data_IF_957425082527
#
_entry.id   IF_957425082527
#
_cell.length_a   1.000
_cell.length_b   1.000
_cell.length_c   1.000
_cell.angle_alpha   90.00
_cell.angle_beta   90.00
_cell.angle_gamma   90.00
#
_symmetry.space_group_name_H-M   'P 1'
#
loop_
_entity.id
_entity.type
_entity.pdbx_description
1 polymer ?
#
# COMPACT_ATOMS: atom_id res chain seq x y z
N UNK A 1 -42.22 -4.10 -33.14
CA UNK A 1 -41.68 -2.52 -33.42
C UNK A 1 -40.59 -2.33 -33.94
N UNK A 2 -39.77 -2.47 -35.42
CA UNK A 2 -38.13 -2.69 -35.45
C UNK A 2 -37.67 -0.92 -35.47
N UNK A 3 -36.68 -0.69 -34.67
CA UNK A 3 -36.01 0.80 -34.47
C UNK A 3 -34.07 0.32 -35.47
N UNK A 4 -34.75 1.10 -36.69
CA UNK A 4 -33.86 1.15 -37.32
C UNK A 4 -32.55 1.97 -37.18
N UNK A 5 -31.18 1.66 -36.64
CA UNK A 5 -30.16 2.45 -36.58
C UNK A 5 -29.69 3.30 -37.75
N UNK A 6 -29.43 4.48 -37.65
CA UNK A 6 -28.82 5.49 -39.03
C UNK A 6 -27.66 5.72 -38.81
N UNK A 7 -26.65 5.22 -39.66
CA UNK A 7 -25.72 5.34 -39.90
C UNK A 7 -25.35 7.05 -40.00
N UNK A 8 -24.11 7.42 -39.12
CA UNK A 8 -24.17 8.77 -39.68
C UNK A 8 -22.01 8.41 -39.79
N UNK A 9 -22.11 8.94 -41.02
CA UNK A 9 -20.89 8.83 -41.37
C UNK A 9 -20.03 10.01 -40.40
N UNK A 10 -18.65 9.83 -40.29
CA UNK A 10 -17.41 11.08 -40.08
C UNK A 10 -17.37 12.21 -40.88
N UNK A 11 -17.23 13.34 -40.82
CA UNK A 11 -17.00 14.40 -41.56
C UNK A 11 -15.27 14.61 -41.87
N UNK A 12 -15.22 14.72 -43.61
CA UNK A 12 -14.07 14.80 -44.14
C UNK A 12 -12.92 15.89 -43.74
N UNK A 13 -11.99 15.77 -43.47
CA UNK A 13 -10.56 16.63 -43.36
C UNK A 13 -10.78 17.48 -44.13
N UNK A 14 -10.65 18.72 -43.13
CA UNK A 14 -10.38 20.12 -43.64
C UNK A 14 -8.32 20.28 -43.20
N UNK A 15 -7.80 20.70 -44.94
CA UNK A 15 -6.85 20.79 -44.84
C UNK A 15 -6.08 22.40 -43.89
N UNK A 16 -5.13 22.08 -42.77
CA UNK A 16 -4.79 22.95 -41.97
C UNK A 16 -3.40 23.48 -42.53
N UNK A 17 -3.17 24.50 -43.00
CA UNK A 17 -1.80 25.00 -43.66
C UNK A 17 -0.68 24.79 -42.82
N UNK A 18 0.21 24.53 -43.44
CA UNK A 18 1.72 24.63 -42.26
C UNK A 18 2.00 26.41 -42.31
N UNK A 19 2.22 26.67 -41.01
CA UNK A 19 2.70 27.49 -40.31
C UNK A 19 4.11 27.43 -39.84
N UNK A 20 5.19 28.34 -40.19
CA UNK A 20 6.60 27.67 -39.64
C UNK A 20 6.51 27.80 -38.08
N UNK A 21 7.24 27.20 -37.04
CA UNK A 21 7.52 27.40 -35.61
C UNK A 21 8.61 28.52 -35.80
N UNK A 22 8.43 29.02 -34.45
CA UNK A 22 9.40 29.98 -33.88
C UNK A 22 10.64 29.70 -34.04
N UNK A 23 11.25 30.50 -33.91
CA UNK A 23 13.25 30.48 -33.80
C UNK A 23 13.52 30.68 -32.36
N UNK A 24 13.56 29.44 -31.93
CA UNK A 24 14.44 29.27 -30.48
C UNK A 24 14.74 27.95 -29.79
N UNK A 25 15.00 26.80 -31.17
CA UNK A 25 15.56 25.61 -30.53
C UNK A 25 16.62 25.31 -31.58
N UNK A 26 17.88 25.94 -31.57
CA UNK A 26 19.63 25.62 -32.24
C UNK A 26 20.25 26.19 -31.37
N UNK A 27 21.06 25.24 -30.27
CA UNK A 27 21.74 24.81 -29.60
C UNK A 27 21.35 23.79 -28.49
N UNK A 28 22.33 22.97 -28.83
CA UNK A 28 22.34 21.64 -28.02
C UNK A 28 22.14 20.49 -28.65
N UNK A 29 22.22 20.02 -30.17
CA UNK A 29 22.49 18.92 -30.11
C UNK A 29 23.48 18.76 -31.68
N UNK A 30 24.80 18.58 -30.61
CA UNK A 30 26.05 18.18 -31.42
C UNK A 30 27.04 17.35 -30.39
N UNK A 31 27.05 16.51 -29.54
CA UNK A 31 28.00 15.36 -29.14
C UNK A 31 27.46 14.51 -28.36
N UNK A 32 27.15 13.41 -29.37
CA UNK A 32 26.73 12.51 -29.14
C UNK A 32 26.74 11.05 -30.10
N UNK A 33 27.94 11.21 -30.06
CA UNK A 33 28.71 10.33 -31.38
C UNK A 33 30.09 9.34 -31.14
N UNK A 34 30.25 8.60 -30.05
CA UNK A 34 31.17 7.91 -30.08
C UNK A 34 31.43 7.25 -28.44
N UNK A 35 30.74 6.14 -28.27
CA UNK A 35 31.29 5.28 -27.21
C UNK A 35 32.10 4.38 -26.98
N UNK A 36 33.06 4.21 -26.54
CA UNK A 36 34.34 2.80 -27.03
C UNK A 36 33.42 1.95 -25.90
N UNK A 37 33.30 0.71 -26.69
CA UNK A 37 32.77 -0.46 -26.01
C UNK A 37 34.49 -1.21 -25.20
N UNK A 38 34.28 -0.48 -24.01
CA UNK A 38 35.16 -1.43 -22.71
C UNK A 38 34.68 -0.38 -21.49
N UNK A 39 33.73 -1.06 -20.49
CA UNK A 39 33.93 -0.60 -19.13
C UNK A 39 34.41 -1.31 -18.37
N UNK A 40 35.47 -0.91 -18.38
CA UNK A 40 36.63 -0.94 -16.92
C UNK A 40 35.82 -0.21 -15.84
N UNK A 41 35.49 -1.46 -15.29
CA UNK A 41 35.31 -0.93 -13.73
C UNK A 41 36.25 -0.60 -12.69
N UNK A 42 36.25 1.09 -12.50
CA UNK A 42 37.15 1.09 -11.43
C UNK A 42 37.08 1.03 -10.04
N UNK A 43 37.70 0.28 -9.42
CA UNK A 43 38.02 0.03 -8.15
C UNK A 43 37.81 0.94 -7.13
N UNK A 44 37.29 2.18 -7.49
CA UNK A 44 36.98 3.31 -6.36
C UNK A 44 35.38 2.70 -6.05
N UNK A 45 34.64 2.40 -6.51
CA UNK A 45 33.62 1.81 -6.02
C UNK A 45 33.66 0.75 -5.13
N UNK A 46 34.74 -0.13 -4.94
CA UNK A 46 34.70 -1.26 -4.29
C UNK A 46 35.59 -0.74 -3.02
N UNK A 47 36.24 0.24 -2.67
CA UNK A 47 37.11 1.05 -1.74
C UNK A 47 36.31 2.05 -1.09
N UNK A 48 34.70 1.74 -1.39
CA UNK A 48 33.91 3.23 -0.71
C UNK A 48 33.14 2.34 -0.05
N UNK A 49 32.63 0.97 -0.28
CA UNK A 49 31.97 0.29 0.62
C UNK A 49 32.60 -0.31 1.17
N UNK A 50 33.62 -0.51 1.27
CA UNK A 50 34.85 -1.27 2.72
C UNK A 50 35.21 -0.25 3.52
N UNK A 51 35.14 1.14 3.11
CA UNK A 51 35.15 2.70 4.16
C UNK A 51 34.15 2.70 4.87
N UNK A 52 33.31 2.58 4.78
CA UNK A 52 31.73 3.08 5.29
C UNK A 52 31.23 2.09 6.31
N UNK A 53 31.47 0.83 6.12
CA UNK A 53 31.43 -0.43 7.26
C UNK A 53 32.22 -0.56 8.56
N UNK A 54 33.63 0.30 8.52
CA UNK A 54 34.09 0.20 9.74
C UNK A 54 34.93 1.48 10.29
N UNK A 55 33.74 2.13 10.48
CA UNK A 55 34.28 3.32 11.27
C UNK A 55 33.50 2.85 12.77
N UNK A 56 34.05 2.07 13.69
CA UNK A 56 33.84 1.60 15.36
C UNK A 56 34.94 2.87 15.63
N UNK A 57 33.86 3.33 16.51
CA UNK A 57 35.11 4.65 17.37
C UNK A 57 36.15 3.06 18.40
N UNK A 58 37.27 3.42 18.74
CA UNK A 58 38.05 2.70 19.36
C UNK A 58 37.56 2.68 20.61
N UNK A 59 37.31 1.37 21.23
CA UNK A 59 37.24 0.90 22.28
C UNK A 59 38.24 -0.70 22.49
N UNK A 60 38.05 -0.22 23.58
CA UNK A 60 39.32 -1.82 24.11
C UNK A 60 38.71 -3.06 23.86
N UNK A 61 39.18 -3.71 23.05
CA UNK A 61 38.80 -5.34 22.89
C UNK A 61 39.04 -6.40 24.03
N UNK A 62 38.69 -7.17 24.65
CA UNK A 62 38.89 -7.75 25.33
C UNK A 62 40.07 -8.84 24.83
N UNK A 63 40.68 -9.88 25.00
CA UNK A 63 41.58 -10.86 24.35
C UNK A 63 41.10 -12.27 24.59
N UNK A 64 39.91 -12.65 23.70
CA UNK A 64 39.79 -13.94 23.65
C UNK A 64 39.50 -14.27 22.01
N UNK A 65 40.08 -14.62 21.44
CA UNK A 65 39.54 -15.06 20.26
C UNK A 65 40.28 -16.77 20.29
N UNK A 66 39.08 -17.78 20.15
CA UNK A 66 39.27 -18.85 19.77
C UNK A 66 40.56 -19.19 18.98
N UNK A 67 40.89 -20.25 18.92
CA UNK A 67 41.95 -20.74 17.67
C UNK A 67 41.45 -21.46 16.13
N UNK A 68 39.68 -21.27 16.23
CA UNK A 68 39.19 -21.59 15.37
C UNK A 68 38.93 -20.22 13.94
N UNK A 69 39.23 -19.18 14.46
CA UNK A 69 39.02 -17.96 13.66
C UNK A 69 40.34 -17.37 12.74
N UNK A 70 41.24 -18.33 12.85
CA UNK A 70 42.43 -17.88 12.04
C UNK A 70 42.43 -18.70 11.15
N UNK A 71 42.05 -20.72 10.81
CA UNK A 71 41.62 -21.48 10.12
C UNK A 71 41.09 -21.18 9.17
N UNK A 72 39.99 -19.95 9.17
CA UNK A 72 38.77 -20.05 8.30
C UNK A 72 39.33 -18.80 7.22
N UNK A 73 40.79 -18.38 7.72
CA UNK A 73 40.61 -16.85 7.11
C UNK A 73 42.13 -17.42 5.50
N UNK A 74 42.46 -18.59 6.43
CA UNK A 74 43.63 -19.43 5.30
C UNK A 74 43.42 -19.88 4.37
N UNK A 75 42.02 -20.56 4.10
CA UNK A 75 41.66 -21.30 2.61
C UNK A 75 41.26 -20.35 1.45
N UNK A 76 41.03 -19.43 1.71
CA UNK A 76 40.69 -18.17 0.83
C UNK A 76 41.50 -18.26 -0.19
N UNK A 77 41.54 -19.03 -1.83
CA UNK A 77 42.92 -18.67 -2.66
C UNK A 77 42.79 -17.41 -3.38
N UNK A 78 43.91 -16.44 -2.61
CA UNK A 78 44.26 -15.57 -3.83
C UNK A 78 44.16 -15.64 -5.35
N UNK A 79 42.97 -16.10 -5.66
CA UNK A 79 43.39 -15.75 -7.54
C UNK A 79 43.44 -14.48 -7.89
N UNK A 80 45.01 -14.49 -8.57
CA UNK A 80 45.43 -13.77 -9.01
C UNK A 80 44.55 -13.22 -10.45
N UNK A 81 43.56 -12.13 -10.63
CA UNK A 81 43.47 -11.90 -11.89
C UNK A 81 42.01 -12.78 -12.67
N UNK A 82 40.88 -12.12 -12.15
CA UNK A 82 39.67 -12.99 -12.78
C UNK A 82 39.66 -12.20 -14.14
N UNK A 83 39.83 -12.03 -15.67
CA UNK A 83 39.26 -11.99 -16.81
C UNK A 83 38.39 -12.83 -16.92
N UNK A 84 36.82 -12.61 -17.07
CA UNK A 84 35.87 -13.47 -17.88
C UNK A 84 35.19 -14.67 -16.40
N UNK A 85 34.58 -14.09 -15.37
CA UNK A 85 33.27 -14.75 -15.29
C UNK A 85 32.07 -14.59 -15.25
N UNK A 86 31.13 -15.23 -15.78
CA UNK A 86 29.34 -15.16 -16.53
C UNK A 86 29.15 -14.80 -15.10
N UNK A 87 28.48 -13.74 -15.15
CA UNK A 87 27.07 -12.79 -14.41
C UNK A 87 26.35 -13.52 -13.75
N UNK A 88 26.18 -15.43 -14.06
CA UNK A 88 25.53 -16.44 -13.48
C UNK A 88 26.50 -17.39 -12.76
N UNK A 89 27.60 -17.00 -12.53
CA UNK A 89 28.37 -17.88 -11.44
C UNK A 89 28.91 -17.01 -11.15
N UNK A 90 28.53 -15.38 -10.99
CA UNK A 90 28.80 -14.33 -10.24
C UNK A 90 27.94 -14.29 -9.01
N UNK A 91 26.78 -14.79 -9.72
CA UNK A 91 24.95 -14.32 -8.84
C UNK A 91 25.01 -16.18 -7.52
N UNK A 92 25.63 -17.45 -8.15
CA UNK A 92 25.65 -18.18 -7.35
C UNK A 92 27.03 -17.86 -6.31
N UNK A 93 27.73 -17.36 -6.87
CA UNK A 93 28.94 -16.95 -5.93
C UNK A 93 28.13 -16.21 -4.49
N UNK A 94 27.42 -15.07 -5.07
CA UNK A 94 27.01 -14.37 -3.54
C UNK A 94 26.17 -15.23 -3.50
N UNK A 95 25.00 -15.71 -3.98
CA UNK A 95 23.93 -16.33 -2.99
C UNK A 95 24.54 -17.71 -1.98
N UNK A 96 25.63 -18.31 -2.21
CA UNK A 96 26.70 -18.97 -1.24
C UNK A 96 26.96 -18.17 -0.17
N UNK A 97 27.54 -17.24 0.17
CA UNK A 97 28.47 -16.26 0.88
C UNK A 97 26.92 -15.73 1.50
N UNK A 98 25.90 -15.10 0.94
CA UNK A 98 25.03 -14.79 2.23
C UNK A 98 24.29 -16.36 2.81
N UNK A 99 23.95 -17.83 2.47
CA UNK A 99 23.85 -18.23 3.40
C UNK A 99 24.79 -18.90 4.41
N UNK A 100 26.05 -18.85 4.42
CA UNK A 100 27.06 -19.15 4.99
C UNK A 100 27.05 -17.85 6.25
N UNK A 101 26.69 -16.83 6.18
CA UNK A 101 26.72 -15.99 7.24
C UNK A 101 25.42 -16.12 8.13
N UNK A 102 24.08 -16.38 7.56
CA UNK A 102 23.01 -16.46 8.42
C UNK A 102 23.33 -17.77 8.93
N UNK A 103 23.95 -18.70 8.39
CA UNK A 103 23.92 -20.01 9.11
C UNK A 103 25.26 -19.67 10.68
N UNK A 104 26.40 -18.61 10.38
CA UNK A 104 26.92 -18.64 11.57
C UNK A 104 25.63 -17.94 12.93
N UNK A 105 25.12 -16.53 12.40
CA UNK A 105 24.64 -15.56 12.76
C UNK A 105 23.54 -16.68 14.21
N UNK A 106 23.14 -18.05 13.77
CA UNK A 106 22.25 -18.37 14.24
C UNK A 106 22.69 -19.74 15.62
N UNK A 107 23.95 -19.91 15.18
CA UNK A 107 24.92 -20.73 16.12
C UNK A 107 24.85 -19.78 17.32
N UNK A 108 24.80 -18.74 17.53
CA UNK A 108 25.56 -17.89 19.02
C UNK A 108 24.60 -17.99 20.07
N UNK A 109 24.41 -18.98 20.65
CA UNK A 109 23.66 -18.71 22.16
C UNK A 109 24.25 -18.42 23.25
N UNK A 110 24.14 -17.78 23.61
CA UNK A 110 24.37 -16.74 24.39
C UNK A 110 24.27 -16.95 25.82
N UNK A 111 24.81 -17.92 26.69
CA UNK A 111 24.77 -18.37 28.21
C UNK A 111 24.84 -17.31 29.19
N UNK A 112 24.10 -16.88 29.35
CA UNK A 112 24.04 -15.30 30.50
C UNK A 112 24.31 -16.77 31.92
N UNK A 113 25.36 -16.38 32.53
CA UNK A 113 26.08 -16.98 34.00
C UNK A 113 24.87 -15.99 35.00
N UNK A 114 24.25 -16.79 35.67
CA UNK A 114 23.49 -16.70 37.07
C UNK A 114 24.48 -16.30 37.91
N UNK A 115 24.83 -15.42 38.67
CA UNK A 115 25.84 -15.39 39.70
C UNK A 115 25.29 -15.77 41.18
N UNK A 116 25.60 -16.34 41.74
CA UNK A 116 24.81 -16.95 42.71
C UNK A 116 25.57 -15.82 44.08
N UNK A 117 24.09 -14.92 44.76
CA UNK A 117 24.67 -14.29 45.95
C UNK A 117 23.96 -14.74 47.07
N UNK A 118 25.37 -14.62 47.72
CA UNK A 118 25.71 -15.16 49.70
C UNK A 118 24.68 -14.26 50.37
N UNK A 119 24.03 -14.54 51.20
CA UNK A 119 23.29 -13.18 52.08
C UNK A 119 24.37 -12.96 53.22
N UNK A 120 24.78 -11.56 53.46
CA UNK A 120 24.94 -10.58 54.49
C UNK A 120 23.71 -10.08 54.81
N UNK A 121 24.30 -10.37 56.18
CA UNK A 121 22.75 -9.83 57.68
C UNK A 121 23.41 -8.39 57.77
N UNK A 122 21.79 -7.59 58.03
CA UNK A 122 22.50 -6.37 57.78
C UNK A 122 22.56 -5.66 58.94
N UNK A 123 23.81 -4.75 59.64
CA UNK A 123 23.20 -3.81 60.85
C UNK A 123 22.44 -2.66 60.76
N UNK A 124 21.79 -1.98 61.11
CA UNK A 124 20.89 -1.27 61.36
C UNK A 124 22.36 0.43 61.11
N UNK A 125 21.87 0.35 60.31
CA UNK A 125 22.12 2.21 59.92
C UNK A 125 20.98 3.26 59.82
N UNK A 126 20.93 4.22 60.65
CA UNK A 126 19.92 5.25 60.73
C UNK A 126 20.13 5.96 59.55
N UNK A 127 18.88 6.27 58.54
CA UNK A 127 19.29 6.75 57.26
C UNK A 127 18.14 7.96 57.18
N UNK A 128 18.90 9.13 57.13
CA UNK A 128 18.34 10.57 56.67
C UNK A 128 17.83 10.09 55.30
N UNK A 129 16.12 10.56 54.91
CA UNK A 129 15.90 10.36 54.08
C UNK A 129 16.25 11.64 53.04
N UNK A 130 16.84 11.22 51.95
CA UNK A 130 16.78 12.39 50.96
C UNK A 130 15.81 12.01 49.91
N UNK A 131 15.11 12.28 50.07
CA UNK A 131 13.92 12.36 48.46
C UNK A 131 14.18 12.56 47.25
N UNK A 132 15.44 11.65 47.13
CA UNK A 132 15.93 11.94 45.66
C UNK A 132 13.96 12.05 44.79
N UNK A 133 13.64 12.29 43.63
CA UNK A 133 13.11 12.47 42.69
C UNK A 133 13.72 12.19 41.78
N UNK A 134 13.87 10.53 41.40
CA UNK A 134 14.27 9.72 40.20
C UNK A 134 13.35 10.74 38.90
N UNK A 135 13.98 11.74 38.39
CA UNK A 135 13.96 11.91 37.02
C UNK A 135 13.62 11.05 36.25
N UNK A 136 12.89 9.67 36.23
CA UNK A 136 12.81 8.82 35.55
C UNK A 136 12.41 9.14 34.25
N UNK A 137 13.67 9.43 33.36
CA UNK A 137 13.63 9.40 31.37
C UNK A 137 12.41 9.26 30.85
N UNK A 138 12.19 9.77 30.08
CA UNK A 138 10.20 8.96 29.43
C UNK A 138 11.00 8.08 28.74
N UNK A 139 10.09 7.24 28.44
CA UNK A 139 10.46 5.79 27.61
C UNK A 139 10.66 6.26 26.19
N UNK A 140 11.39 5.70 26.04
CA UNK A 140 11.53 5.82 23.98
C UNK A 140 10.28 6.05 23.80
N UNK A 141 10.01 6.91 22.52
CA UNK A 141 8.50 6.69 21.58
C UNK A 141 9.00 5.45 20.63
N UNK A 142 7.84 4.81 20.57
CA UNK A 142 7.51 3.57 20.28
C UNK A 142 7.51 4.22 18.72
N UNK A 143 8.16 3.11 17.52
CA UNK A 143 8.23 2.85 15.93
C UNK A 143 6.82 3.02 15.53
N UNK A 144 6.27 3.43 14.56
CA UNK A 144 5.13 2.98 13.64
C UNK A 144 4.71 1.89 13.98
N UNK A 145 5.84 0.72 13.17
CA UNK A 145 5.52 -0.38 12.91
C UNK A 145 5.79 -1.25 14.39
N UNK A 146 5.78 -0.76 15.66
CA UNK A 146 5.59 -0.93 17.03
C UNK A 146 4.23 -1.15 17.34
N UNK A 147 3.59 0.24 17.10
CA UNK A 147 2.14 0.47 17.71
C UNK A 147 0.87 -0.15 16.77
N UNK A 148 1.50 -0.54 15.78
CA UNK A 148 0.59 -1.33 14.46
C UNK A 148 0.22 -2.90 14.94
N UNK A 149 -1.17 -3.24 15.07
CA UNK A 149 -1.34 -5.00 15.24
C UNK A 149 -0.23 -5.95 14.84
N UNK A 150 0.00 -7.42 15.01
CA UNK A 150 0.94 -8.36 14.47
C UNK A 150 0.06 -8.33 13.10
N UNK A 151 -0.72 -8.26 12.93
CA UNK A 151 -1.68 -8.95 12.07
C UNK A 151 -2.41 -7.83 10.54
N UNK A 152 -1.56 -7.03 10.32
CA UNK A 152 -2.04 -5.85 9.48
C UNK A 152 -2.75 -5.91 8.09
N UNK A 153 -3.42 -5.78 8.06
CA UNK A 153 -4.01 -5.62 6.72
C UNK A 153 -4.37 -4.26 5.93
N UNK A 154 -3.31 -4.32 4.56
CA UNK A 154 -3.56 -2.95 3.52
C UNK A 154 -4.77 -3.44 2.56
N UNK A 155 -5.51 -2.46 3.08
CA UNK A 155 -7.09 -2.52 2.09
C UNK A 155 -7.16 -2.01 0.93
N UNK A 156 -6.08 -1.92 -0.02
CA UNK A 156 -6.16 -1.59 -1.09
C UNK A 156 -4.49 -1.00 -1.78
N UNK A 157 -3.93 -2.16 -2.60
CA UNK A 157 -2.91 -2.16 -3.53
C UNK A 157 -3.17 -2.65 -4.79
N UNK A 158 -2.45 -2.28 -6.25
CA UNK A 158 -2.72 -2.20 -6.87
C UNK A 158 -1.41 -3.11 -8.07
N UNK A 159 -1.33 -4.08 -8.67
CA UNK A 159 -0.17 -5.08 -9.21
C UNK A 159 -0.15 -4.52 -10.66
N UNK A 160 1.20 -3.91 -11.36
CA UNK A 160 1.08 -3.44 -12.71
C UNK A 160 2.46 -3.91 -13.29
N UNK A 161 2.29 -4.68 -14.21
CA UNK A 161 3.57 -4.97 -15.14
C UNK A 161 2.99 -4.48 -16.38
N UNK A 162 3.28 -3.54 -17.47
CA UNK A 162 2.54 -3.25 -18.61
C UNK A 162 3.32 -3.94 -19.52
N UNK A 163 4.50 -4.76 -19.56
CA UNK A 163 5.30 -5.25 -20.42
C UNK A 163 4.94 -6.79 -20.21
N UNK A 164 4.04 -7.55 -19.22
CA UNK A 164 3.58 -9.13 -19.42
C UNK A 164 2.12 -8.77 -19.32
N UNK A 165 1.40 -7.93 -19.10
CA UNK A 165 -0.27 -7.33 -19.12
C UNK A 165 -0.55 -6.57 -20.15
N UNK A 166 -1.12 -6.89 -20.93
CA UNK A 166 -1.32 -5.56 -21.89
C UNK A 166 -2.42 -4.58 -21.33
N UNK A 167 -2.26 -3.42 -21.44
CA UNK A 167 -2.96 -2.54 -20.73
C UNK A 167 -4.53 -2.38 -22.01
N UNK A 168 -5.69 -2.03 -21.24
CA UNK A 168 -6.48 -1.57 -22.17
C UNK A 168 -6.42 -0.79 -23.13
N UNK A 169 -7.43 -1.23 -24.25
CA UNK A 169 -7.61 0.00 -25.18
C UNK A 169 -7.58 1.74 -24.77
N UNK A 170 -8.68 1.62 -23.98
CA UNK A 170 -8.80 3.20 -23.32
C UNK A 170 -8.05 3.70 -21.77
N UNK A 171 -7.15 2.34 -22.10
CA UNK A 171 -6.05 3.18 -20.63
C UNK A 171 -5.35 4.30 -20.17
N UNK A 172 -5.83 5.20 -19.25
CA UNK A 172 -5.53 6.69 -19.24
C UNK A 172 -4.55 7.34 -19.15
N UNK A 173 -3.53 6.48 -18.82
CA UNK A 173 -1.72 6.58 -18.92
C UNK A 173 -1.11 4.65 -18.73
N UNK A 174 0.12 4.95 -19.16
CA UNK A 174 1.18 4.14 -18.70
C UNK A 174 1.82 3.99 -17.52
N UNK A 175 2.05 3.09 -16.36
CA UNK A 175 2.50 3.52 -15.28
C UNK A 175 3.98 2.34 -15.80
N UNK A 176 4.55 2.92 -14.63
CA UNK A 176 5.53 2.48 -14.53
C UNK A 176 5.50 0.73 -13.76
N UNK A 177 6.13 -0.12 -13.90
CA UNK A 177 6.50 -1.49 -13.69
C UNK A 177 6.45 -1.20 -11.68
N UNK A 178 5.25 -2.10 -10.90
CA UNK A 178 5.36 -2.57 -9.73
C UNK A 178 4.59 -3.95 -9.02
N UNK A 179 6.08 -4.50 -8.96
CA UNK A 179 5.46 -5.98 -8.85
C UNK A 179 5.31 -6.48 -7.72
N UNK A 180 5.23 -7.96 -7.43
CA UNK A 180 5.02 -8.11 -6.09
C UNK A 180 6.16 -8.25 -5.17
N UNK A 181 7.11 -8.47 -6.01
CA UNK A 181 9.04 -7.77 -4.74
C UNK A 181 8.38 -6.39 -4.65
N UNK A 182 8.26 -5.03 -5.08
CA UNK A 182 8.24 -4.26 -4.89
C UNK A 182 6.98 -3.49 -3.95
N UNK A 183 6.12 -4.57 -3.64
CA UNK A 183 5.04 -4.49 -2.99
C UNK A 183 5.32 -5.09 -1.82
N UNK A 184 6.02 -6.34 -1.62
CA UNK A 184 6.46 -6.98 -0.79
C UNK A 184 7.72 -5.82 0.31
N UNK A 185 8.34 -5.35 -0.13
CA UNK A 185 9.27 -4.43 0.25
C UNK A 185 8.73 -3.39 0.48
N UNK A 186 8.00 -3.31 0.30
CA UNK A 186 7.01 -1.64 0.62
C UNK A 186 6.37 -2.18 1.71
N UNK A 187 5.79 -3.05 1.97
CA UNK A 187 4.70 -3.49 3.10
C UNK A 187 5.50 -3.57 4.35
N UNK A 188 7.35 -3.97 4.05
CA UNK A 188 8.07 -4.04 5.38
C UNK A 188 8.58 -2.58 5.55
N UNK A 189 8.65 -1.68 4.85
CA UNK A 189 8.32 0.02 5.42
C UNK A 189 7.39 0.55 6.03
N UNK A 190 6.81 -0.18 5.93
CA UNK A 190 5.39 0.56 6.11
C UNK A 190 4.37 -0.34 7.39
N UNK A 191 4.84 -1.55 8.10
CA UNK A 191 5.03 -2.50 8.83
C UNK A 191 3.48 -2.78 8.77
N UNK A 192 2.92 -3.37 7.10
CA UNK A 192 1.78 -3.93 6.28
C UNK A 192 2.15 -5.69 5.84
N UNK A 193 1.37 -6.26 6.69
CA UNK A 193 1.80 -8.05 5.78
C UNK A 193 0.90 -8.88 5.13
N UNK A 194 -0.58 -8.53 4.96
CA UNK A 194 -1.14 -8.81 4.90
C UNK A 194 -2.03 -7.64 3.82
N UNK A 195 -2.56 -7.87 2.28
CA UNK A 195 -2.86 -7.46 1.29
C UNK A 195 -3.94 -7.69 0.61
N UNK A 196 -4.94 -5.94 0.20
CA UNK A 196 -6.06 -6.94 -0.97
C UNK A 196 -5.92 -6.07 -2.04
N UNK A 197 -5.48 -7.23 -3.10
CA UNK A 197 -5.53 -7.00 -4.61
C UNK A 197 -6.21 -6.28 -5.26
N UNK A 198 -6.40 -4.93 -5.16
CA UNK A 198 -7.24 -4.42 -6.49
C UNK A 198 -7.06 -4.23 -7.68
N UNK A 199 -8.28 -4.73 -8.60
CA UNK A 199 -7.81 -4.53 -10.02
C UNK A 199 -7.74 -2.78 -10.48
N UNK A 200 -6.02 -2.59 -10.70
CA UNK A 200 -6.45 -0.56 -11.75
C UNK A 200 -7.43 -1.13 -12.61
N UNK A 201 -7.91 0.81 -13.25
CA UNK A 201 -8.46 0.86 -14.02
C UNK A 201 -7.84 0.67 -15.59
N UNK A 202 -6.11 0.54 -15.30
CA UNK A 202 -5.78 0.66 -16.66
C UNK A 202 -5.79 -0.80 -17.22
N UNK A 203 -6.55 -1.97 -16.85
CA UNK A 203 -6.36 -3.45 -17.07
C UNK A 203 -7.78 -3.62 -17.38
N UNK A 204 -8.67 -2.62 -17.22
CA UNK A 204 -10.29 -3.15 -17.16
C UNK A 204 -10.45 -4.17 -17.24
N UNK A 205 -11.26 -5.13 -17.64
CA UNK A 205 -11.71 -6.30 -16.81
C UNK A 205 -10.43 -7.61 -17.27
N UNK A 206 -9.27 -7.46 -17.63
CA UNK A 206 -8.68 -8.05 -17.40
C UNK A 206 -7.78 -8.42 -16.10
N UNK A 207 -8.25 -9.21 -15.08
CA UNK A 207 -7.49 -9.17 -13.79
C UNK A 207 -6.42 -10.00 -13.35
N UNK A 208 -5.64 -10.27 -14.64
CA UNK A 208 -4.44 -11.78 -14.70
C UNK A 208 -3.14 -11.09 -14.00
N UNK A 209 -2.88 -9.81 -13.86
CA UNK A 209 -2.08 -9.28 -12.97
C UNK A 209 -1.87 -9.35 -11.53
N UNK A 210 -3.15 -8.96 -10.77
CA UNK A 210 -3.51 -9.15 -9.73
C UNK A 210 -3.99 -11.07 -9.45
N UNK A 211 -4.64 -11.48 -10.05
CA UNK A 211 -4.84 -12.81 -9.89
C UNK A 211 -3.05 -13.60 -9.53
N UNK A 212 -2.73 -13.12 -10.47
CA UNK A 212 -1.00 -13.58 -10.57
C UNK A 212 -0.53 -12.85 -8.95
N UNK A 213 -0.21 -11.98 -8.99
CA UNK A 213 0.03 -11.49 -7.50
C UNK A 213 -0.20 -12.10 -6.41
N UNK A 214 -1.86 -12.27 -6.08
CA UNK A 214 -2.24 -13.10 -5.35
C UNK A 214 -1.96 -14.47 -5.17
N UNK A 215 -2.18 -15.19 -6.32
CA UNK A 215 -1.13 -16.70 -5.62
C UNK A 215 0.71 -16.49 -5.80
N UNK A 216 0.78 -15.77 -5.87
CA UNK A 216 2.46 -15.33 -5.64
C UNK A 216 2.48 -15.42 -4.11
N UNK A 217 1.84 -14.28 -3.76
CA UNK A 217 1.57 -14.07 -2.17
C UNK A 217 1.07 -15.29 -1.41
N UNK A 218 0.19 -15.63 -2.36
CA UNK A 218 -0.75 -17.34 -1.28
C UNK A 218 -1.93 -16.72 -1.06
N UNK A 219 -2.79 -17.88 -0.18
CA UNK A 219 -4.25 -17.12 0.02
C UNK A 219 -4.28 -16.74 1.76
N UNK A 220 -3.17 -17.09 2.16
CA UNK A 220 -2.78 -16.36 4.06
C UNK A 220 -2.74 -14.72 3.86
N UNK A 221 -2.03 -14.26 2.34
CA UNK A 221 -1.53 -13.53 3.10
C UNK A 221 -2.20 -12.09 1.87
N UNK A 222 -3.06 -12.76 1.35
CA UNK A 222 -4.12 -11.81 0.35
C UNK A 222 -5.55 -11.76 0.10
N UNK A 223 -6.11 -10.77 0.00
CA UNK A 223 -7.49 -11.18 -0.85
C UNK A 223 -7.82 -10.32 -2.05
N UNK A 224 -8.45 -10.53 -2.76
CA UNK A 224 -8.94 -9.88 -4.13
C UNK A 224 -10.08 -8.70 -4.58
N UNK A 225 -9.90 -7.82 -5.34
CA UNK A 225 -11.41 -7.40 -5.60
C UNK A 225 -11.11 -7.10 -7.24
N UNK A 226 -11.93 -7.65 -7.89
CA UNK A 226 -11.76 -7.81 -9.17
C UNK A 226 -12.25 -6.71 -9.93
N UNK A 227 -12.29 -6.64 -11.18
CA UNK A 227 -13.00 -6.23 -12.41
C UNK A 227 -14.29 -6.71 -13.53
N UNK A 228 -15.40 -6.85 -13.64
CA UNK A 228 -15.88 -8.03 -14.96
C UNK A 228 -17.23 -7.10 -15.27
N UNK A 229 -17.51 -7.53 -16.70
CA UNK A 229 -18.98 -7.10 -16.79
C UNK A 229 -20.15 -8.10 -16.72
N UNK A 230 -21.02 -7.47 -15.62
CA UNK A 230 -22.10 -8.39 -15.22
C UNK A 230 -23.25 -8.98 -15.83
N UNK A 231 -22.46 -8.74 -17.81
CA UNK A 231 -23.88 -9.15 -18.47
C UNK A 231 -22.81 -9.99 -19.00
N UNK A 232 -21.73 -10.75 -18.78
CA UNK A 232 -20.75 -12.05 -19.99
C UNK A 232 -19.98 -12.88 -18.86
N UNK A 233 -20.10 -12.24 -17.20
CA UNK A 233 -19.23 -12.90 -16.48
C UNK A 233 -19.92 -14.69 -16.42
N UNK A 234 -18.85 -16.00 -16.60
CA UNK A 234 -19.65 -16.88 -15.99
C UNK A 234 -19.67 -17.38 -14.73
N UNK A 235 -20.58 -18.05 -13.89
CA UNK A 235 -20.32 -18.22 -12.49
C UNK A 235 -19.26 -19.06 -11.99
N UNK A 236 -18.64 -20.29 -13.06
CA UNK A 236 -17.78 -20.81 -12.92
C UNK A 236 -16.03 -20.23 -12.84
N UNK A 237 -16.41 -18.92 -13.31
CA UNK A 237 -14.97 -17.79 -12.97
C UNK A 237 -15.21 -17.36 -11.29
N UNK A 238 -16.29 -16.72 -11.31
CA UNK A 238 -16.29 -16.23 -9.93
C UNK A 238 -16.34 -17.31 -9.03
N UNK A 239 -16.84 -18.58 -9.20
CA UNK A 239 -16.18 -19.73 -8.46
C UNK A 239 -14.54 -19.32 -8.24
N UNK A 240 -14.22 -19.97 -9.23
CA UNK A 240 -12.45 -20.44 -9.42
C UNK A 240 -11.71 -18.84 -9.16
N UNK A 241 -12.14 -17.60 -8.64
CA UNK A 241 -11.45 -16.57 -7.86
C UNK A 241 -11.63 -16.46 -6.86
N UNK A 242 -13.09 -17.02 -6.56
CA UNK A 242 -13.24 -16.94 -4.74
C UNK A 242 -12.41 -18.20 -4.18
N UNK A 243 -12.34 -19.20 -4.96
CA UNK A 243 -10.82 -20.13 -4.24
C UNK A 243 -9.97 -19.59 -4.36
N UNK A 244 -9.48 -18.76 -5.32
CA UNK A 244 -8.01 -18.39 -5.11
C UNK A 244 -8.03 -16.96 -3.95
N UNK A 245 -9.29 -16.80 -3.14
CA UNK A 245 -9.30 -15.41 -2.52
C UNK A 245 -9.83 -14.34 -3.02
N UNK A 246 -10.38 -14.02 -3.90
CA UNK A 246 -11.56 -12.52 -4.27
C UNK A 246 -12.48 -12.80 -3.64
N UNK A 247 -13.13 -11.53 -2.93
CA UNK A 247 -14.19 -11.19 -2.06
C UNK A 247 -14.82 -9.98 -2.53
N UNK A 248 -14.41 -9.61 -3.90
CA UNK A 248 -15.29 -8.66 -4.33
C UNK A 248 -14.88 -7.59 -5.42
N UNK A 249 -16.59 -7.47 -5.83
CA UNK A 249 -16.11 -6.82 -7.36
C UNK A 249 -15.73 -4.79 -7.29
N UNK A 250 -15.11 -4.26 -8.49
CA UNK A 250 -14.97 -2.98 -7.90
C UNK A 250 -15.52 -2.48 -9.50
N UNK A 251 -16.37 -1.15 -8.55
CA UNK A 251 -17.04 -0.18 -9.65
C UNK A 251 -15.92 1.00 -9.45
N UNK A 252 -15.52 1.51 -10.64
CA UNK A 252 -14.49 2.49 -10.31
C UNK A 252 -14.83 3.67 -11.16
N UNK A 253 -15.51 4.41 -11.09
CA UNK A 253 -16.36 6.01 -12.16
C UNK A 253 -15.62 6.84 -11.63
N UNK A 254 -14.93 7.44 -10.85
CA UNK A 254 -14.48 8.04 -10.19
C UNK A 254 -12.99 8.89 -11.16
N UNK A 255 -11.93 7.24 -11.09
CA UNK A 255 -10.57 7.72 -12.09
C UNK A 255 -10.72 7.68 -13.62
N UNK A 256 -12.19 7.16 -14.11
CA UNK A 256 -12.63 7.23 -15.54
C UNK A 256 -13.14 8.74 -16.34
N UNK A 257 -13.21 9.20 -15.16
CA UNK A 257 -13.93 10.98 -14.99
C UNK A 257 -15.41 10.81 -15.51
N UNK A 258 -16.24 9.60 -15.08
CA UNK A 258 -17.64 9.74 -15.64
C UNK A 258 -18.28 10.12 -14.59
N UNK A 259 -19.25 11.25 -15.19
CA UNK A 259 -20.65 11.36 -14.45
C UNK A 259 -21.90 10.14 -14.77
N UNK A 260 -21.94 8.91 -13.80
CA UNK A 260 -22.84 8.17 -14.30
C UNK A 260 -23.89 9.01 -13.91
N UNK A 261 -25.41 8.22 -15.09
CA UNK A 261 -26.75 7.96 -14.85
C UNK A 261 -27.23 7.33 -13.39
N UNK A 262 -27.84 8.10 -12.81
CA UNK A 262 -28.22 7.24 -11.01
C UNK A 262 -28.88 6.10 -11.33
N UNK A 263 -29.61 6.14 -12.35
CA UNK A 263 -30.67 4.99 -12.38
C UNK A 263 -29.93 4.06 -12.93
N UNK A 264 -29.08 3.85 -13.56
CA UNK A 264 -28.22 3.26 -14.61
C UNK A 264 -27.40 2.54 -13.27
N UNK A 265 -27.11 3.57 -12.72
CA UNK A 265 -26.26 3.01 -11.68
C UNK A 265 -26.20 2.13 -10.34
N UNK A 266 -27.70 2.67 -9.85
CA UNK A 266 -28.90 1.78 -9.22
C UNK A 266 -28.85 0.63 -9.62
N UNK A 267 -29.19 0.19 -11.18
CA UNK A 267 -29.78 -0.93 -11.77
C UNK A 267 -28.19 -1.64 -11.60
N UNK A 268 -27.13 -1.11 -11.78
CA UNK A 268 -25.93 -2.12 -12.18
C UNK A 268 -25.29 -2.54 -10.80
N UNK A 269 -25.28 -2.08 -9.77
CA UNK A 269 -25.20 -2.35 -8.71
C UNK A 269 -26.56 -3.29 -7.71
N UNK A 270 -27.93 -3.06 -7.92
CA UNK A 270 -28.57 -4.35 -8.08
C UNK A 270 -27.87 -5.93 -8.60
N UNK A 271 -27.54 -5.71 -10.19
CA UNK A 271 -27.27 -6.98 -10.62
C UNK A 271 -25.92 -7.37 -10.45
N UNK A 272 -25.07 -6.35 -10.28
CA UNK A 272 -23.68 -6.78 -9.02
C UNK A 272 -23.95 -7.68 -8.04
N UNK A 273 -24.74 -7.06 -7.00
CA UNK A 273 -25.36 -7.87 -5.86
C UNK A 273 -26.02 -9.04 -6.01
N UNK A 274 -26.52 -9.29 -7.34
CA UNK A 274 -27.18 -10.83 -7.26
C UNK A 274 -26.29 -11.50 -7.76
N UNK A 275 -25.14 -11.21 -8.17
CA UNK A 275 -24.09 -12.15 -8.93
C UNK A 275 -23.46 -12.59 -7.54
N UNK A 276 -23.22 -11.55 -6.77
CA UNK A 276 -21.95 -11.45 -6.09
C UNK A 276 -22.50 -12.18 -4.37
N UNK A 277 -23.47 -11.63 -4.29
CA UNK A 277 -24.24 -12.49 -2.76
C UNK A 277 -24.37 -13.92 -2.78
N UNK A 278 -24.58 -14.83 -3.60
CA UNK A 278 -24.17 -16.04 -3.10
C UNK A 278 -22.70 -16.81 -2.64
N UNK A 279 -21.97 -15.71 -3.33
CA UNK A 279 -20.32 -16.10 -2.82
C UNK A 279 -19.93 -15.07 -1.23
N UNK A 280 -21.11 -14.32 -0.77
CA UNK A 280 -20.28 -13.44 0.11
C UNK A 280 -19.65 -12.45 -0.14
N UNK A 281 -19.46 -12.08 -1.24
CA UNK A 281 -18.63 -10.70 -1.94
C UNK A 281 -18.80 -9.35 -1.49
N UNK A 282 -18.10 -8.63 -1.36
CA UNK A 282 -18.67 -7.10 -1.22
C UNK A 282 -18.62 -6.18 -2.13
N UNK A 283 -18.77 -5.11 -2.60
CA UNK A 283 -19.06 -4.04 -4.11
C UNK A 283 -18.04 -3.13 -3.66
N UNK A 284 -17.06 -2.73 -4.14
CA UNK A 284 -16.10 -1.82 -3.62
C UNK A 284 -16.72 -0.32 -4.61
N UNK A 285 -16.83 0.87 -4.02
CA UNK A 285 -17.39 1.73 -5.37
C UNK A 285 -16.19 2.71 -4.91
N UNK A 286 -15.90 3.47 -6.80
CA UNK A 286 -14.85 4.58 -6.09
C UNK A 286 -15.70 5.50 -7.25
N UNK A 287 -16.36 6.45 -6.45
CA UNK A 287 -17.41 7.69 -7.03
C UNK A 287 -17.34 9.42 -5.95
N UNK A 288 -17.78 9.92 -6.07
CA UNK A 288 -17.65 11.24 -5.27
C UNK A 288 -18.85 11.16 -4.19
N UNK A 289 -18.45 11.56 -3.36
CA UNK A 289 -19.05 11.54 -2.20
C UNK A 289 -21.01 12.06 -2.67
N UNK A 290 -20.22 13.58 -3.26
CA UNK A 290 -21.76 14.32 -2.97
C UNK A 290 -23.19 13.48 -4.06
N UNK A 291 -22.70 12.13 -4.34
CA UNK A 291 -23.56 11.48 -5.25
C UNK A 291 -24.30 10.39 -4.73
N UNK A 292 -23.70 9.82 -2.85
CA UNK A 292 -24.07 9.15 -2.07
C UNK A 292 -26.21 9.44 -1.87
N UNK A 293 -26.12 10.41 -1.06
CA UNK A 293 -27.42 11.02 -1.52
C UNK A 293 -28.66 9.94 -1.78
N UNK A 294 -28.43 10.11 -3.59
CA UNK A 294 -29.00 9.94 -4.75
C UNK A 294 -29.11 7.53 -4.35
N UNK A 295 -27.75 7.37 -3.84
CA UNK A 295 -27.79 6.44 -3.91
C UNK A 295 -28.15 4.99 -2.91
N UNK A 296 -28.08 5.98 -1.78
CA UNK A 296 -28.54 5.97 -0.09
C UNK A 296 -29.23 4.54 0.47
N UNK A 297 -30.03 4.73 -0.71
CA UNK A 297 -31.56 3.80 -0.55
C UNK A 297 -31.45 2.52 -1.34
N UNK A 298 -30.48 2.67 -2.09
CA UNK A 298 -30.96 1.55 -2.92
C UNK A 298 -29.72 0.61 -2.00
N UNK A 299 -28.53 1.28 -2.06
CA UNK A 299 -27.30 0.71 -1.62
C UNK A 299 -27.63 -0.09 0.10
N UNK A 300 -28.07 0.74 0.96
CA UNK A 300 -28.98 -0.12 2.19
C UNK A 300 -29.92 -1.46 1.85
N UNK A 301 -30.83 -1.53 0.89
CA UNK A 301 -31.56 -2.75 -0.05
C UNK A 301 -30.72 -3.54 -0.55
N UNK A 302 -29.35 -3.45 -1.23
CA UNK A 302 -29.04 -4.45 -1.61
C UNK A 302 -28.38 -6.02 -0.57
N UNK A 303 -28.06 -5.63 0.61
CA UNK A 303 -28.05 -6.86 2.04
C UNK A 303 -26.62 -7.22 1.37
N UNK A 304 -25.46 -6.54 1.48
CA UNK A 304 -24.23 -7.06 1.22
C UNK A 304 -23.29 -5.98 1.68
N UNK A 305 -22.06 -6.28 2.04
CA UNK A 305 -20.92 -5.49 2.21
C UNK A 305 -20.88 -4.59 1.18
N UNK A 306 -20.62 -3.24 1.32
CA UNK A 306 -20.79 -2.05 0.33
C UNK A 306 -18.96 -1.23 0.62
N UNK A 307 -17.75 -1.41 0.03
CA UNK A 307 -17.25 -0.36 0.55
C UNK A 307 -16.55 0.51 -0.10
N UNK A 308 -16.58 2.05 0.15
CA UNK A 308 -16.47 3.38 -0.21
C UNK A 308 -14.85 3.18 -0.32
N UNK A 309 -14.03 3.25 -1.44
CA UNK A 309 -12.89 3.99 -1.93
C UNK A 309 -12.24 5.34 -1.31
N UNK A 310 -11.20 5.54 -0.85
CA UNK A 310 -11.15 6.88 0.02
C UNK A 310 -11.57 8.27 0.32
N UNK A 311 -12.23 7.40 1.75
CA UNK A 311 -13.20 8.34 2.34
C UNK A 311 -14.41 8.78 1.56
N UNK A 312 -14.99 7.70 0.69
CA UNK A 312 -15.98 8.39 -0.19
C UNK A 312 -15.33 9.21 -1.16
N UNK A 313 -14.38 9.52 -1.45
CA UNK A 313 -13.85 10.30 -2.16
C UNK A 313 -14.83 12.01 -2.19
N UNK A 314 -14.25 12.48 -0.57
CA UNK A 314 -15.49 13.83 -0.56
C UNK A 314 -14.77 14.83 -1.61
N UNK A 315 -15.63 15.81 -2.14
CA UNK A 315 -15.83 16.76 -2.70
C UNK A 315 -15.23 18.14 -1.60
N UNK A 316 -14.21 19.25 -2.40
CA UNK A 316 -14.41 20.49 -1.18
C UNK A 316 -15.32 21.44 -1.13
N UNK A 317 -16.12 21.92 0.14
CA UNK A 317 -16.91 22.16 0.56
C UNK A 317 -16.85 23.57 -0.21
N UNK A 318 -18.43 23.50 -0.57
CA UNK A 318 -18.81 24.78 -1.76
C UNK A 318 -18.72 26.43 -0.66
N UNK A 319 -18.85 26.14 0.48
CA UNK A 319 -19.26 27.95 1.40
C UNK A 319 -17.61 27.79 1.53
N UNK A 320 -17.14 28.93 1.55
CA UNK A 320 -15.67 29.29 1.98
C UNK A 320 -15.89 29.79 3.61
N UNK A 321 -17.34 30.26 4.37
CA UNK A 321 -17.45 30.19 5.96
C UNK A 321 -16.89 28.46 6.05
N UNK A 322 -16.96 27.38 5.92
CA UNK A 322 -17.03 26.13 6.12
C UNK A 322 -15.17 25.57 6.59
N UNK A 323 -14.70 26.83 5.58
CA UNK A 323 -12.57 26.75 5.95
C UNK A 323 -12.53 27.11 7.25
N UNK A 324 -13.54 27.48 8.31
CA UNK A 324 -12.94 28.06 9.43
C UNK A 324 -12.87 26.69 10.25
N UNK A 325 -11.57 27.16 11.57
CA UNK A 325 -11.61 26.22 12.79
C UNK A 325 -12.92 26.49 14.01
N UNK A 326 -13.56 25.71 14.50
CA UNK A 326 -13.48 24.12 14.15
C UNK A 326 -14.10 23.70 12.80
N UNK A 327 -13.57 23.18 11.61
CA UNK A 327 -14.19 22.58 10.16
C UNK A 327 -15.51 21.51 10.91
N UNK A 328 -16.37 21.90 10.44
CA UNK A 328 -17.84 20.59 10.50
C UNK A 328 -17.69 19.80 9.36
N UNK A 329 -17.78 18.90 9.50
CA UNK A 329 -17.69 17.64 8.44
C UNK A 329 -18.79 17.40 7.67
N UNK A 330 -20.08 17.56 8.36
CA UNK A 330 -21.40 17.61 7.90
C UNK A 330 -21.69 18.70 6.48
N UNK A 331 -20.72 19.27 6.44
CA UNK A 331 -20.58 20.67 5.36
C UNK A 331 -20.59 20.17 3.96
N UNK A 332 -19.65 19.10 4.30
CA UNK A 332 -19.24 18.27 3.40
C UNK A 332 -20.58 17.54 2.32
N UNK A 333 -20.98 17.73 1.20
CA UNK A 333 -21.90 17.11 0.40
C UNK A 333 -21.85 15.54 0.71
N UNK A 334 -22.75 15.09 1.01
CA UNK A 334 -23.11 13.52 1.01
C UNK A 334 -22.45 12.83 2.70
N UNK A 335 -21.74 13.48 2.93
CA UNK A 335 -21.23 13.18 4.40
C UNK A 335 -22.10 12.55 5.37
N UNK A 336 -23.21 13.36 5.51
CA UNK A 336 -24.32 12.54 6.43
C UNK A 336 -24.96 11.71 6.08
N UNK A 337 -24.84 11.06 4.46
CA UNK A 337 -25.81 10.22 3.83
C UNK A 337 -24.54 8.85 3.99
N UNK A 338 -23.18 9.42 4.23
CA UNK A 338 -22.13 8.60 4.46
C UNK A 338 -22.46 7.80 6.04
N UNK A 339 -21.87 8.74 6.63
CA UNK A 339 -22.48 7.94 8.35
C UNK A 339 -23.77 7.56 8.34
N UNK A 340 -25.01 7.95 7.77
CA UNK A 340 -26.17 7.03 8.05
C UNK A 340 -25.96 5.63 7.07
N UNK A 341 -25.18 5.38 6.11
CA UNK A 341 -24.70 4.08 5.47
C UNK A 341 -23.87 3.24 6.16
N UNK A 342 -22.96 3.90 6.95
CA UNK A 342 -22.17 3.39 7.83
C UNK A 342 -22.88 2.70 9.12
N UNK A 343 -24.11 3.67 9.96
CA UNK A 343 -24.58 3.45 11.13
C UNK A 343 -25.62 2.03 10.79
N UNK A 344 -26.00 1.97 9.62
CA UNK A 344 -26.95 0.81 9.15
C UNK A 344 -25.64 -1.04 9.19
N UNK A 345 -24.70 -0.56 8.82
CA UNK A 345 -23.50 -1.49 9.52
C UNK A 345 -22.75 -2.36 8.64
N UNK A 346 -23.90 -2.85 7.27
CA UNK A 346 -23.20 -3.08 5.86
C UNK A 346 -22.28 -2.15 5.06
N UNK A 347 -22.11 -1.28 5.14
CA UNK A 347 -21.19 -0.06 4.69
C UNK A 347 -19.57 -0.27 5.59
N UNK A 348 -18.96 0.03 4.85
CA UNK A 348 -17.28 0.09 5.07
C UNK A 348 -16.49 1.25 3.88
N UNK A 349 -15.47 2.08 5.07
CA UNK A 349 -14.94 2.88 4.04
C UNK A 349 -13.61 3.11 3.97
N UNK A 350 -12.61 2.95 3.43
CA UNK A 350 -10.96 3.09 3.22
C UNK A 350 -11.06 4.14 3.56
N UNK A 351 -9.61 4.16 4.77
CA UNK A 351 -9.18 5.39 5.10
C UNK A 351 -7.74 5.53 4.29
N UNK A 352 -7.77 5.79 2.97
CA UNK A 352 -6.59 5.99 2.22
C UNK A 352 -6.87 7.06 1.22
N UNK A 353 -5.26 7.37 0.59
CA UNK A 353 -4.93 7.93 -0.44
C UNK A 353 -5.97 9.32 -0.23
N UNK A 354 -5.23 10.28 0.53
CA UNK A 354 -5.44 11.48 1.01
C UNK A 354 -5.25 12.49 -0.16
N UNK A 355 -4.17 12.23 -0.76
CA UNK A 355 -3.41 13.15 -2.05
C UNK A 355 -4.26 13.39 -3.29
N UNK A 356 -5.74 12.48 -3.33
CA UNK A 356 -6.62 12.18 -4.50
C UNK A 356 -7.47 13.23 -3.95
N UNK A 357 -7.68 13.78 -3.19
CA UNK A 357 -8.47 14.65 -2.39
C UNK A 357 -8.33 15.88 -2.59
N UNK A 358 -9.41 17.07 -2.33
CA UNK A 358 -8.38 18.54 -2.62
C UNK A 358 -9.63 18.91 -1.10
N UNK A 359 -8.79 18.43 -0.25
CA UNK A 359 -9.15 18.37 1.73
C UNK A 359 -7.46 19.09 2.62
N UNK A 360 -7.65 20.29 2.91
CA UNK A 360 -6.61 20.42 4.02
C UNK A 360 -6.57 19.75 4.86
N UNK A 361 -5.01 19.26 5.29
CA UNK A 361 -5.48 18.38 6.36
C UNK A 361 -6.31 18.64 7.73
N UNK A 362 -6.67 19.74 8.40
CA UNK A 362 -7.29 19.66 9.36
C UNK A 362 -9.17 19.28 9.07
N UNK A 363 -8.99 19.43 7.64
CA UNK A 363 -10.82 18.95 7.48
C UNK A 363 -10.47 17.31 7.08
N UNK A 364 -9.97 16.75 6.70
CA UNK A 364 -9.43 15.20 6.36
C UNK A 364 -9.31 14.82 7.98
N UNK A 365 -8.56 15.21 8.69
CA UNK A 365 -8.72 15.09 10.36
C UNK A 365 -10.28 15.18 10.82
N UNK A 366 -10.87 16.47 10.99
CA UNK A 366 -12.09 16.06 11.29
C UNK A 366 -13.33 15.24 10.50
N UNK A 367 -12.90 15.16 9.29
CA UNK A 367 -13.88 14.31 8.91
C UNK A 367 -13.46 12.21 9.45
N UNK A 368 -12.16 12.05 9.59
CA UNK A 368 -11.40 10.91 10.03
C UNK A 368 -12.63 10.67 11.27
N UNK A 369 -11.88 11.83 12.30
CA UNK A 369 -12.35 11.50 13.84
C UNK A 369 -14.16 11.63 13.53
N UNK A 370 -14.80 11.90 12.91
CA UNK A 370 -16.17 11.97 12.91
C UNK A 370 -16.89 9.96 12.45
N UNK A 371 -15.82 10.10 11.49
CA UNK A 371 -16.64 8.52 10.90
C UNK A 371 -16.20 7.30 11.77
N UNK A 372 -14.57 8.10 12.62
CA UNK A 372 -14.32 6.70 14.05
C UNK A 372 -15.19 6.73 15.07
N UNK A 373 -15.65 8.39 15.13
CA UNK A 373 -16.38 8.49 16.36
C UNK A 373 -17.93 7.69 16.53
N UNK A 374 -18.62 8.03 14.99
CA UNK A 374 -19.78 7.13 14.77
C UNK A 374 -19.95 5.76 14.74
N UNK A 375 -18.91 5.25 13.82
CA UNK A 375 -18.84 3.83 13.34
C UNK A 375 -17.00 3.35 13.04
N UNK A 376 -16.38 3.35 13.90
CA UNK A 376 -15.17 2.57 13.61
C UNK A 376 -15.20 1.03 13.39
N UNK A 377 -15.80 0.11 13.53
CA UNK A 377 -15.79 -0.79 13.12
C UNK A 377 -15.94 -0.96 11.88
N UNK A 378 -16.19 0.13 11.03
CA UNK A 378 -16.75 0.07 9.20
C UNK A 378 -15.33 0.85 8.97
N UNK A 379 -14.54 1.10 9.30
CA UNK A 379 -13.06 1.68 9.03
C UNK A 379 -11.80 0.76 8.41
N UNK A 380 -11.54 0.57 7.39
CA UNK A 380 -10.02 0.08 7.14
C UNK A 380 -9.05 0.62 6.49
N UNK A 381 -7.59 0.68 6.75
CA UNK A 381 -6.69 1.65 6.51
C UNK A 381 -5.97 0.84 5.40
N UNK A 382 -5.80 1.62 4.32
CA UNK A 382 -5.31 1.37 2.85
C UNK A 382 -3.90 2.52 2.32
N UNK A 383 -3.10 1.97 1.69
CA UNK A 383 -1.66 2.86 1.03
C UNK A 383 -2.53 3.14 0.01
N UNK A 384 -2.98 2.36 -0.79
CA UNK A 384 -3.17 3.02 -2.47
C UNK A 384 -2.11 2.50 -3.22
N UNK A 385 -1.21 1.93 -2.76
CA UNK A 385 0.41 1.72 -3.10
C UNK A 385 -0.14 0.75 -4.82
N UNK A 386 0.53 1.40 -5.80
CA UNK A 386 2.37 2.01 -5.76
C UNK A 386 1.67 3.76 -5.98
N UNK A 387 0.64 4.61 -5.79
CA UNK A 387 0.35 5.93 -5.41
C UNK A 387 0.45 6.33 -6.93
N UNK A 388 -0.18 5.21 -7.90
CA UNK A 388 0.00 5.36 -9.29
C UNK A 388 -0.81 7.34 -9.94
N UNK A 389 0.13 7.96 -10.63
CA UNK A 389 0.47 9.28 -10.85
C UNK A 389 0.77 10.49 -9.45
N UNK A 390 1.37 9.76 -9.34
CA UNK A 390 1.72 10.27 -7.49
C UNK A 390 3.05 9.83 -7.02
N UNK A 391 4.12 9.91 -8.26
CA UNK A 391 5.00 8.76 -7.95
C UNK A 391 6.38 9.37 -7.25
N UNK A 392 6.85 8.42 -6.50
CA UNK A 392 7.34 9.07 -5.37
C UNK A 392 7.05 9.60 -3.69
N UNK A 393 5.69 9.46 -3.60
CA UNK A 393 5.25 9.59 -2.36
C UNK A 393 5.12 9.23 -1.05
N UNK A 394 5.52 9.58 -0.11
CA UNK A 394 5.69 9.15 1.34
C UNK A 394 4.40 9.12 1.62
N UNK A 395 3.77 7.50 2.09
CA UNK A 395 2.50 7.28 2.72
C UNK A 395 2.57 7.39 3.93
N UNK A 396 3.67 7.44 5.20
CA UNK A 396 3.84 7.24 5.99
C UNK A 396 3.40 8.26 6.76
N UNK A 397 3.55 9.57 6.40
CA UNK A 397 3.07 10.21 7.33
C UNK A 397 1.69 10.36 7.48
N UNK A 398 0.66 10.06 6.46
CA UNK A 398 -0.58 9.51 6.86
C UNK A 398 -1.10 8.30 7.21
N UNK A 399 -0.21 7.45 7.16
CA UNK A 399 -0.31 6.14 8.13
C UNK A 399 -0.09 6.87 9.90
N UNK A 400 1.01 7.57 10.25
CA UNK A 400 1.00 7.71 11.28
C UNK A 400 -0.27 8.82 11.84
N UNK A 401 -0.80 9.83 10.81
CA UNK A 401 -2.16 10.55 10.99
C UNK A 401 -3.18 9.46 11.63
N UNK A 402 -3.55 8.57 10.66
CA UNK A 402 -4.49 7.56 10.72
C UNK A 402 -4.27 6.91 12.05
N UNK A 403 -2.97 6.37 12.20
CA UNK A 403 -2.54 5.86 13.80
C UNK A 403 -2.89 6.56 14.80
N UNK A 404 -2.35 7.72 14.51
CA UNK A 404 -3.06 8.87 15.83
C UNK A 404 -4.34 8.92 15.98
N UNK A 405 -5.08 9.16 14.91
CA UNK A 405 -6.52 9.14 15.41
C UNK A 405 -7.64 7.80 15.33
N UNK A 406 -6.82 6.34 14.99
CA UNK A 406 -7.29 5.42 15.73
C UNK A 406 -6.96 5.15 17.20
N UNK A 407 -5.45 5.46 17.71
CA UNK A 407 -5.49 5.87 19.33
C UNK A 407 -6.16 6.31 20.08
N UNK A 408 -6.24 7.95 19.09
CA UNK A 408 -7.81 8.62 20.01
C UNK A 408 -8.74 7.99 20.46
N UNK A 409 -9.21 6.88 19.20
CA UNK A 409 -10.23 6.92 19.48
C UNK A 409 -10.52 5.08 20.20
N UNK A 410 -9.30 4.64 20.72
CA UNK A 410 -9.13 3.17 20.83
C UNK A 410 -9.42 2.37 19.85
N UNK A 411 -8.89 2.31 18.79
CA UNK A 411 -9.41 1.51 17.23
C UNK A 411 -8.31 1.03 16.87
N UNK A 412 -7.11 1.02 16.97
CA UNK A 412 -5.89 0.41 16.19
C UNK A 412 -6.24 -1.03 15.60
N UNK A 413 -6.66 -1.92 16.44
CA UNK A 413 -6.91 -2.84 15.87
C UNK A 413 -7.62 -2.93 14.71
N UNK A 414 -9.03 -2.67 15.09
CA UNK A 414 -10.09 -2.65 14.29
C UNK A 414 -9.99 -2.12 13.12
N UNK A 415 -9.44 -0.46 12.71
CA UNK A 415 -8.42 -0.42 11.82
C UNK A 415 -7.61 -0.97 11.01
N UNK A 416 -6.50 -1.17 11.41
CA UNK A 416 -5.66 -1.85 10.92
C UNK A 416 -5.48 -3.34 10.62
N UNK A 417 -6.56 -4.08 11.18
CA UNK A 417 -6.69 -5.65 11.42
C UNK A 417 -7.98 -5.76 10.75
N UNK A 418 -8.50 -5.98 12.87
CA UNK A 418 -10.05 -6.59 12.33
C UNK A 418 -11.33 -6.10 11.18
N UNK A 419 -11.08 -5.05 11.29
CA UNK A 419 -12.18 -4.76 10.00
C UNK A 419 -11.48 -5.25 9.39
N UNK A 420 -10.79 -5.31 7.95
CA UNK A 420 -10.26 -5.58 7.40
C UNK A 420 -10.72 -6.91 7.20
N UNK A 421 -10.42 -8.20 8.18
CA UNK A 421 -10.81 -9.74 8.43
C UNK A 421 -12.29 -9.59 8.04
N UNK A 422 -13.18 -9.02 8.34
CA UNK A 422 -14.86 -8.87 8.25
C UNK A 422 -15.19 -8.31 7.11
N UNK A 423 -14.27 -7.77 6.32
CA UNK A 423 -14.82 -7.27 5.15
C UNK A 423 -14.66 -8.53 4.20
N UNK A 424 -13.01 -8.62 4.51
CA UNK A 424 -12.77 -9.32 2.97
C UNK A 424 -12.98 -11.19 3.28
N UNK A 425 -13.83 -11.15 4.43
CA UNK A 425 -13.83 -13.07 5.37
C UNK A 425 -12.54 -12.89 5.37
N UNK A 426 -11.48 -12.81 6.17
CA UNK A 426 -10.37 -13.76 6.57
C UNK A 426 -10.74 -14.47 8.16
N UNK A 427 -10.57 -15.75 7.95
CA UNK A 427 -10.80 -16.83 9.31
C UNK A 427 -9.55 -16.36 10.01
#
# INVERSE_FOLDING_TARGET
MKIRWLNKTPPQRTDFVRGAPPRWVKHHILHACNLPTSITVQSRVVRRVFHGVFKMPRCSLPRFASPNFRELVATVPLARHPTSMSTATMGRFVKRMFHSFYAILSSVKIRTRASILLPFRPTKAVTFGSSSRQCSKPAPKRTLTQRLPVDTWDGHMHFIDPKRYNLAAGAAYIPSIHSVWDAVTFEDTVGMKNVVAVQPSIYGNDNSAMLDAMKALGPERSRGVVVFDESTIQNETLHEWHDLGVRGVRLNLSSTGQTPDIEILKNTLRRYAALVRPLGWMIQIYISMDLLPALESTIKALDIKICFDHFAHPSKPSNPSSQTSPFDPYSIPGFSSLIRMLQHGNTFVKFSAPYRMNLENHQLEALALEILRVQNDRVVFATDWPHTRFEGLDIKAFQEDVLGWAEEKGCVEKVFSGNAKVLWDVE
#
